data_IF_015161265882
#
_entry.id   IF_015161265882
#
_cell.length_a   1.000
_cell.length_b   1.000
_cell.length_c   1.000
_cell.angle_alpha   90.00
_cell.angle_beta   90.00
_cell.angle_gamma   90.00
#
_symmetry.space_group_name_H-M   'P 1'
#
loop_
_entity.id
_entity.type
_entity.pdbx_description
1 polymer ?
#
# COMPACT_ATOMS: atom_id res chain seq x y z
N UNK A 1 17.99 -18.08 -7.09
CA UNK A 1 18.99 -16.65 -7.58
C UNK A 1 19.86 -17.00 -6.79
N UNK A 2 20.89 -16.73 -7.77
CA UNK A 2 22.44 -16.65 -6.95
C UNK A 2 22.66 -15.17 -7.01
N UNK A 3 22.12 -14.42 -5.81
CA UNK A 3 22.73 -13.32 -5.50
C UNK A 3 23.52 -12.72 -4.19
N UNK A 4 24.80 -12.30 -4.87
CA UNK A 4 25.85 -11.93 -3.87
C UNK A 4 24.62 -11.09 -2.90
N UNK A 5 25.37 -11.73 -1.37
CA UNK A 5 24.55 -11.14 0.18
C UNK A 5 25.25 -9.86 0.35
N UNK A 6 26.67 -9.79 -0.08
CA UNK A 6 27.82 -8.77 -0.03
C UNK A 6 27.12 -7.49 -1.00
N UNK A 7 26.59 -7.77 -2.29
CA UNK A 7 25.94 -6.57 -3.48
C UNK A 7 24.49 -6.46 -2.57
N UNK A 8 23.63 -7.32 -1.90
CA UNK A 8 22.35 -6.88 -1.78
C UNK A 8 22.04 -7.31 -0.59
N UNK A 9 22.31 -6.60 0.50
CA UNK A 9 22.06 -6.58 1.81
C UNK A 9 20.82 -6.45 2.27
N UNK A 10 20.02 -8.31 3.09
CA UNK A 10 18.77 -8.19 3.48
C UNK A 10 18.21 -7.27 4.33
N UNK A 11 18.86 -6.54 4.67
CA UNK A 11 18.29 -5.27 5.60
C UNK A 11 18.06 -4.32 4.24
N UNK A 12 18.52 -3.51 3.09
CA UNK A 12 18.63 -3.05 2.22
C UNK A 12 17.42 -3.57 1.18
N UNK A 13 16.83 -5.03 1.12
CA UNK A 13 16.06 -5.41 0.44
C UNK A 13 14.76 -5.13 1.80
N UNK A 14 14.66 -5.20 2.63
CA UNK A 14 13.95 -5.35 4.11
C UNK A 14 13.46 -3.33 3.80
N UNK A 15 13.94 -2.93 4.00
CA UNK A 15 13.88 -1.20 3.78
C UNK A 15 13.20 -0.99 2.14
N UNK A 16 13.55 -1.50 0.82
CA UNK A 16 13.09 -1.33 0.13
C UNK A 16 11.62 -1.89 -0.49
N UNK A 17 11.71 -3.17 0.08
CA UNK A 17 10.24 -3.99 0.39
C UNK A 17 8.93 -2.92 0.85
N UNK A 18 9.42 -2.65 2.02
CA UNK A 18 8.38 -1.51 3.34
C UNK A 18 8.20 -0.40 2.61
N UNK A 19 9.23 0.29 1.51
CA UNK A 19 8.90 2.00 1.48
C UNK A 19 7.66 1.67 0.43
N UNK A 20 8.15 0.49 -0.66
CA UNK A 20 7.13 -0.01 -1.67
C UNK A 20 5.67 -0.07 -1.02
N UNK A 21 5.85 -1.27 0.11
CA UNK A 21 4.46 -1.30 0.30
C UNK A 21 3.88 -0.13 1.29
N UNK A 22 4.33 0.67 2.29
CA UNK A 22 4.00 2.02 2.69
C UNK A 22 3.13 2.80 1.44
N UNK A 23 4.13 2.48 -0.13
CA UNK A 23 3.19 3.51 -1.20
C UNK A 23 1.81 2.69 -1.54
N UNK A 24 1.64 1.90 -1.04
CA UNK A 24 0.57 0.73 -1.59
C UNK A 24 0.74 0.28 -3.04
N UNK A 25 2.26 0.04 -3.41
CA UNK A 25 2.47 -0.13 -4.78
C UNK A 25 2.84 -1.91 -4.43
N UNK A 26 2.70 -2.47 -5.57
CA UNK A 26 2.80 -4.41 -5.61
C UNK A 26 3.74 -4.43 -6.71
N UNK A 27 4.72 -5.55 -6.54
CA UNK A 27 5.67 -5.75 -7.30
C UNK A 27 5.08 -5.32 -9.41
N UNK A 28 3.98 -5.85 -9.18
CA UNK A 28 3.27 -5.73 -10.60
C UNK A 28 3.18 -4.13 -10.98
N UNK A 29 3.14 -3.29 -10.25
CA UNK A 29 2.94 -1.79 -10.64
C UNK A 29 4.34 -1.18 -10.40
N UNK A 30 5.43 -1.80 -10.41
CA UNK A 30 6.77 -1.21 -10.10
C UNK A 30 7.29 -1.36 -11.68
N UNK A 31 7.28 0.01 -12.20
CA UNK A 31 8.29 -0.39 -13.81
C UNK A 31 9.96 0.29 -13.28
N UNK A 32 10.83 -0.40 -13.60
CA UNK A 32 11.79 -0.61 -13.22
C UNK A 32 13.15 0.25 -14.44
N UNK A 33 12.10 0.98 -14.63
CA UNK A 33 12.49 2.49 -15.83
C UNK A 33 14.02 2.46 -16.99
N UNK A 34 14.20 1.47 -17.06
CA UNK A 34 15.93 0.59 -17.47
C UNK A 34 16.54 0.97 -16.61
N UNK A 35 17.04 0.92 -15.06
CA UNK A 35 17.94 0.50 -14.33
C UNK A 35 18.17 -0.40 -13.89
N UNK A 36 19.28 -1.36 -13.83
CA UNK A 36 19.43 -2.39 -13.47
C UNK A 36 19.25 -3.02 -12.33
N UNK A 37 19.50 -1.96 -11.48
CA UNK A 37 19.67 -2.14 -9.61
C UNK A 37 18.27 -2.65 -9.46
N UNK A 38 17.20 -1.38 -9.78
CA UNK A 38 15.77 -1.38 -9.18
C UNK A 38 15.20 -2.51 -10.00
N UNK A 39 15.32 -3.57 -11.72
CA UNK A 39 14.84 -4.75 -11.65
C UNK A 39 15.33 -5.77 -10.85
N UNK A 40 16.43 -5.86 -10.26
CA UNK A 40 17.27 -6.69 -9.07
C UNK A 40 16.89 -6.52 -7.56
N UNK A 41 16.44 -5.35 -7.43
CA UNK A 41 15.24 -5.47 -6.40
C UNK A 41 14.16 -5.63 -6.63
N UNK A 42 13.17 -5.22 -7.97
CA UNK A 42 11.90 -6.05 -8.58
C UNK A 42 12.04 -7.52 -8.30
N UNK A 43 12.85 -8.04 -8.98
CA UNK A 43 13.00 -9.93 -8.71
C UNK A 43 12.94 -10.16 -7.25
N UNK A 44 14.09 -9.98 -6.35
CA UNK A 44 14.02 -9.59 -4.81
C UNK A 44 12.46 -9.63 -4.45
N UNK A 45 11.77 -8.72 -4.53
CA UNK A 45 10.75 -8.02 -3.69
C UNK A 45 9.45 -9.52 -4.66
N UNK A 46 9.51 -9.44 -5.92
CA UNK A 46 8.47 -10.72 -6.40
C UNK A 46 8.48 -11.96 -5.89
N UNK A 47 10.20 -12.40 -5.65
CA UNK A 47 10.70 -13.65 -5.09
C UNK A 47 9.93 -13.33 -3.50
N UNK A 48 10.41 -12.53 -2.71
CA UNK A 48 10.11 -12.50 -1.52
C UNK A 48 8.48 -12.58 -0.97
N UNK A 49 7.72 -11.96 -1.95
CA UNK A 49 5.81 -11.96 -2.00
C UNK A 49 5.95 -13.22 -2.34
N UNK A 50 6.25 -14.32 -3.07
CA UNK A 50 6.04 -15.34 -3.63
C UNK A 50 6.00 -16.62 -2.19
N UNK A 51 6.99 -16.11 -2.03
CA UNK A 51 7.19 -16.65 -0.46
C UNK A 51 6.32 -16.20 0.60
N UNK A 52 6.19 -15.11 0.61
CA UNK A 52 5.30 -14.85 1.77
C UNK A 52 4.07 -15.73 1.46
N UNK A 53 3.43 -15.49 0.33
CA UNK A 53 2.45 -15.85 -0.05
C UNK A 53 2.15 -17.47 -0.51
N UNK A 54 2.99 -18.18 -0.23
CA UNK A 54 2.81 -19.89 -0.53
C UNK A 54 3.34 -20.09 1.40
N UNK A 55 3.99 -19.40 2.11
CA UNK A 55 3.89 -19.73 3.27
C UNK A 55 2.48 -18.98 4.53
N UNK A 56 2.03 -18.24 3.78
CA UNK A 56 0.70 -17.34 4.49
C UNK A 56 1.30 -16.59 4.95
N UNK A 57 2.59 -16.31 4.91
CA UNK A 57 3.40 -15.00 6.01
C UNK A 57 2.37 -13.49 5.45
N UNK A 58 2.47 -13.08 6.37
CA UNK A 58 1.96 -11.33 6.18
C UNK A 58 2.51 -10.55 7.08
N UNK A 59 2.88 -9.58 6.52
CA UNK A 59 3.67 -8.59 7.53
C UNK A 59 2.33 -7.15 7.50
N UNK A 60 3.40 -6.62 8.42
CA UNK A 60 2.58 -5.24 8.90
C UNK A 60 2.02 -4.33 8.13
N UNK A 61 2.85 -4.03 6.63
CA UNK A 61 2.69 -3.14 5.73
C UNK A 61 1.76 -4.26 4.96
N UNK A 62 1.70 -5.79 4.56
CA UNK A 62 0.56 -5.60 3.95
C UNK A 62 -0.91 -6.41 4.35
N UNK A 63 -0.73 -6.41 6.10
CA UNK A 63 -2.21 -5.78 6.99
C UNK A 63 -3.01 -5.03 6.52
N UNK A 64 -2.12 -3.54 6.56
CA UNK A 64 -2.82 -2.48 5.92
C UNK A 64 -3.33 -2.00 4.80
N UNK A 65 -2.04 -2.77 4.09
CA UNK A 65 -2.41 -2.73 2.19
C UNK A 65 -3.42 -3.52 1.77
N UNK A 66 -3.83 -4.79 2.77
CA UNK A 66 -4.95 -6.10 2.56
C UNK A 66 -6.13 -5.31 3.14
N UNK A 67 -5.82 -4.65 3.67
CA UNK A 67 -7.16 -3.63 4.70
C UNK A 67 -7.79 -3.00 3.78
N UNK A 68 -6.93 -2.01 3.03
CA UNK A 68 -7.40 -0.61 2.15
C UNK A 68 -7.78 -1.79 0.64
N UNK A 69 -7.25 -2.51 0.46
CA UNK A 69 -7.75 -3.31 -1.25
C UNK A 69 -9.15 -3.68 -0.97
N UNK A 70 -9.25 -4.52 0.26
CA UNK A 70 -10.80 -4.86 1.11
C UNK A 70 -11.70 -4.21 1.11
N UNK A 71 -11.44 -2.96 1.45
CA UNK A 71 -12.30 -1.73 0.86
C UNK A 71 -12.81 -1.84 0.00
N UNK A 72 -11.52 -1.28 -0.91
CA UNK A 72 -11.89 -0.67 -2.19
C UNK A 72 -12.80 -1.68 -2.83
N UNK A 73 -12.97 -3.00 -2.99
CA UNK A 73 -13.07 -3.75 -4.10
C UNK A 73 -14.59 -4.42 -2.90
N UNK A 74 -14.53 -4.10 -1.59
CA UNK A 74 -16.26 -5.09 -1.38
C UNK A 74 -16.82 -3.52 -0.34
N UNK A 75 -17.60 -2.39 -1.41
CA UNK A 75 -18.21 -1.19 -0.53
C UNK A 75 -19.13 -1.40 0.32
N UNK A 76 -19.56 -2.91 0.13
CA UNK A 76 -20.72 -3.01 1.59
C UNK A 76 -19.71 -3.48 2.68
N UNK A 77 -18.40 -3.77 2.75
CA UNK A 77 -17.75 -4.30 4.03
C UNK A 77 -17.65 -3.06 4.59
N UNK A 78 -17.23 -2.26 3.67
CA UNK A 78 -16.62 -0.63 3.95
C UNK A 78 -18.01 0.34 4.84
N UNK A 79 -19.20 0.20 3.99
CA UNK A 79 -20.32 1.04 4.54
C UNK A 79 -20.66 0.19 6.20
N UNK A 80 -20.42 -0.97 6.25
CA UNK A 80 -21.05 -2.01 7.32
C UNK A 80 -20.07 -1.22 8.48
N UNK A 81 -18.82 -1.22 8.72
CA UNK A 81 -17.57 -0.58 9.34
C UNK A 81 -17.93 0.59 9.29
N UNK A 82 -18.56 1.51 8.65
CA UNK A 82 -18.69 2.94 8.51
C UNK A 82 -19.90 3.00 9.64
N UNK A 83 -21.10 2.36 9.60
CA UNK A 83 -21.97 2.52 10.13
C UNK A 83 -22.25 2.25 11.53
N UNK A 84 -21.04 1.05 12.09
CA UNK A 84 -20.47 0.85 13.16
C UNK A 84 -19.55 1.40 13.89
N UNK A 85 -18.66 2.48 13.11
CA UNK A 85 -17.37 3.29 14.02
C UNK A 85 -17.89 4.59 13.49
N UNK A 86 -18.97 5.05 14.06
CA UNK A 86 -19.70 6.57 13.65
C UNK A 86 -18.46 7.41 14.30
N UNK A 87 -17.54 7.42 15.10
CA UNK A 87 -16.65 8.36 15.71
C UNK A 87 -15.64 7.59 16.03
N UNK A 88 -14.41 8.14 15.22
CA UNK A 88 -13.21 7.25 14.99
C UNK A 88 -12.22 8.49 15.50
N UNK A 89 -11.41 7.62 17.26
CA UNK A 89 -10.44 9.18 17.45
C UNK A 89 -9.10 8.28 17.23
N UNK A 90 -8.21 8.74 16.57
CA UNK A 90 -6.88 9.16 16.05
C UNK A 90 -5.90 9.83 17.09
N UNK A 91 -4.92 8.82 18.05
CA UNK A 91 -3.93 9.24 18.83
C UNK A 91 -3.04 9.66 18.44
N UNK A 92 -2.71 10.70 17.89
CA UNK A 92 -0.80 10.41 16.97
C UNK A 92 -0.97 10.54 15.52
N UNK A 93 -2.33 11.57 15.07
CA UNK A 93 -2.26 11.85 13.80
C UNK A 93 -1.06 12.66 13.33
N UNK A 94 0.02 12.94 13.80
CA UNK A 94 0.93 13.48 13.15
C UNK A 94 2.15 12.62 12.14
N UNK A 95 2.03 10.80 12.99
CA UNK A 95 2.47 9.84 12.77
C UNK A 95 2.07 9.33 11.53
N UNK A 96 0.91 9.34 10.92
CA UNK A 96 0.13 9.18 10.05
C UNK A 96 0.62 9.77 8.95
N UNK A 97 0.86 10.95 9.00
CA UNK A 97 1.31 12.06 7.64
C UNK A 97 2.47 10.83 6.76
N UNK A 98 3.02 10.05 7.33
CA UNK A 98 4.13 9.68 6.38
C UNK A 98 3.54 8.43 5.38
N UNK A 99 2.46 7.90 6.37
CA UNK A 99 2.15 6.49 5.66
C UNK A 99 1.14 6.61 4.02
N UNK A 100 1.66 6.38 2.87
CA UNK A 100 1.15 7.16 1.68
C UNK A 100 -0.30 6.50 1.35
N UNK A 101 -0.65 5.10 1.78
CA UNK A 101 -1.48 4.47 1.59
C UNK A 101 -2.71 5.44 2.42
N UNK A 102 -2.61 6.36 3.66
CA UNK A 102 -3.79 7.05 3.73
C UNK A 102 -4.36 8.76 2.95
N UNK A 103 -3.63 8.80 1.98
CA UNK A 103 -3.51 9.94 0.68
C UNK A 103 -4.41 9.44 -0.64
N UNK A 104 -4.30 8.33 -0.50
CA UNK A 104 -5.64 7.51 -1.98
C UNK A 104 -6.91 7.34 -0.95
N UNK A 105 -7.34 6.88 -0.08
CA UNK A 105 -8.64 7.00 0.83
C UNK A 105 -9.51 8.77 0.93
N UNK A 106 -8.17 9.76 0.62
CA UNK A 106 -9.36 10.99 0.61
C UNK A 106 -9.79 11.88 -0.52
N UNK A 107 -9.36 10.49 -2.06
CA UNK A 107 -9.72 11.36 -3.45
C UNK A 107 -11.15 10.91 -3.46
N UNK A 108 -12.01 10.35 -2.67
CA UNK A 108 -13.47 9.57 -2.65
C UNK A 108 -14.74 10.12 -2.24
N UNK A 109 -14.92 11.68 -2.51
CA UNK A 109 -15.67 11.94 -2.10
C UNK A 109 -15.71 13.96 -1.65
N UNK A 110 -15.94 14.52 -3.26
CA UNK A 110 -17.11 15.51 -2.93
C UNK A 110 -16.91 16.24 -4.46
N UNK A 111 -18.06 15.88 -5.40
CA UNK A 111 -18.30 16.28 -6.27
C UNK A 111 -19.41 17.41 -5.65
N UNK A 112 -19.10 18.74 -5.53
CA UNK A 112 -20.11 19.60 -5.44
C UNK A 112 -20.99 20.09 -6.71
N UNK A 113 -22.70 19.68 -6.42
CA UNK A 113 -23.88 19.91 -7.41
C UNK A 113 -23.24 21.37 -7.75
N UNK A 114 -23.37 21.53 -9.34
CA UNK A 114 -23.71 23.14 -9.63
C UNK A 114 -24.76 23.56 -9.44
N UNK A 115 -24.88 24.41 -8.34
CA UNK A 115 -26.21 25.46 -8.31
C UNK A 115 -25.99 26.44 -9.32
N UNK A 116 -26.88 26.05 -10.37
CA UNK A 116 -27.06 27.04 -11.47
C UNK A 116 -28.20 27.51 -11.68
N UNK A 117 -28.74 28.32 -10.42
CA UNK A 117 -29.43 29.21 -10.42
C UNK A 117 -30.15 30.36 -11.64
N UNK A 118 -30.94 29.73 -12.43
CA UNK A 118 -31.05 30.92 -13.43
C UNK A 118 -31.85 32.15 -13.13
N UNK A 119 -30.83 33.02 -13.59
CA UNK A 119 -31.56 34.75 -14.04
C UNK A 119 -30.42 35.36 -14.88
#
# INVERSE_FOLDING_TARGET
MNLDDKQWPARQGMWYINGKKDEGLRPKHIESYGNPIEQTWLRIYQAYQEACDRAGLVDFAELLLRAHELWLNKPHILNHYRERFTNVLVDEFQDTKQHSICLDSDAGGRQRPGDHRGR
#
